data_IF_370161489199
#
_entry.id   IF_370161489199
#
_cell.length_a   1.000
_cell.length_b   1.000
_cell.length_c   1.000
_cell.angle_alpha   90.00
_cell.angle_beta   90.00
_cell.angle_gamma   90.00
#
_symmetry.space_group_name_H-M   'P 1'
#
loop_
_entity.id
_entity.type
_entity.pdbx_description
1 polymer ?
#
# COMPACT_ATOMS: atom_id res chain seq x y z
N UNK A 1 -15.73 1.44 19.10
CA UNK A 1 -14.39 0.69 19.00
C UNK A 1 -13.44 1.44 19.71
N UNK A 2 -12.65 1.62 20.03
CA UNK A 2 -11.80 1.89 20.87
C UNK A 2 -9.86 1.52 19.99
N UNK A 3 -9.69 2.45 19.47
CA UNK A 3 -7.84 1.66 19.29
C UNK A 3 -6.98 2.00 20.43
N UNK A 4 -6.06 1.28 21.22
CA UNK A 4 -5.21 1.37 22.25
C UNK A 4 -3.89 1.52 21.53
N UNK A 5 -3.39 2.92 21.66
CA UNK A 5 -1.98 3.23 21.23
C UNK A 5 -1.10 2.87 21.97
N UNK A 6 -0.28 1.22 21.74
CA UNK A 6 0.62 0.75 22.68
C UNK A 6 1.98 0.64 21.57
N UNK A 7 2.75 0.02 22.65
CA UNK A 7 4.20 -0.21 21.42
C UNK A 7 3.58 -1.64 20.39
N UNK A 8 3.67 -1.58 18.98
CA UNK A 8 2.72 -2.08 18.17
C UNK A 8 4.01 -3.20 17.63
N UNK A 9 5.56 -2.91 18.33
CA UNK A 9 6.54 -4.45 18.11
C UNK A 9 6.12 -5.57 18.87
N UNK A 10 5.38 -5.41 19.56
CA UNK A 10 5.27 -6.88 19.81
C UNK A 10 3.53 -7.34 19.03
N UNK A 11 3.01 -6.53 18.64
CA UNK A 11 1.83 -6.77 17.98
C UNK A 11 1.98 -8.06 16.60
N UNK A 12 1.03 -8.92 16.58
CA UNK A 12 1.31 -9.29 14.93
C UNK A 12 0.98 -8.62 14.01
N UNK A 13 1.50 -9.42 12.39
CA UNK A 13 1.46 -8.28 11.86
C UNK A 13 0.86 -9.11 10.40
N UNK A 14 0.11 -8.51 9.37
CA UNK A 14 -0.75 -8.52 8.45
C UNK A 14 0.23 -8.27 7.41
N UNK A 15 -0.21 -8.47 6.06
CA UNK A 15 0.26 -7.99 4.75
C UNK A 15 0.69 -6.80 5.07
N UNK A 16 -0.20 -5.84 5.62
CA UNK A 16 -0.03 -4.46 5.55
C UNK A 16 1.00 -4.04 6.23
N UNK A 17 1.75 -4.47 7.42
CA UNK A 17 2.39 -4.28 8.45
C UNK A 17 1.82 -4.66 10.03
N UNK A 18 2.32 -3.55 11.04
CA UNK A 18 1.93 -4.38 12.31
C UNK A 18 0.03 -3.68 12.04
N UNK A 19 -0.54 -4.58 12.87
CA UNK A 19 -2.09 -4.42 13.77
C UNK A 19 -1.93 -3.88 14.98
N UNK A 20 -3.25 -2.94 14.82
CA UNK A 20 -3.90 -1.89 15.93
C UNK A 20 -4.27 -3.17 16.83
N UNK A 21 -4.24 -2.53 18.44
CA UNK A 21 -5.13 -3.46 19.37
C UNK A 21 -6.24 -2.40 19.38
N UNK A 22 -7.33 -3.19 19.32
CA UNK A 22 -8.85 -2.85 19.51
C UNK A 22 -9.76 -3.24 20.77
N UNK A 23 -10.26 -2.38 21.34
CA UNK A 23 -11.70 -2.67 22.32
C UNK A 23 -12.55 -2.55 21.66
N UNK A 24 -13.86 -3.40 22.15
CA UNK A 24 -15.12 -2.95 21.70
C UNK A 24 -15.77 -2.22 22.92
N UNK A 25 -17.53 -1.52 22.97
CA UNK A 25 -18.29 -1.35 23.70
C UNK A 25 -19.43 -1.96 23.23
N UNK A 26 -19.92 -2.82 24.12
CA UNK A 26 -21.36 -3.14 23.93
C UNK A 26 -22.28 -2.20 24.24
N UNK A 27 -23.54 -2.59 23.38
CA UNK A 27 -24.74 -1.75 23.34
C UNK A 27 -24.71 -0.68 24.47
N UNK A 28 -24.58 -0.69 25.69
CA UNK A 28 -24.79 0.38 26.69
C UNK A 28 -23.24 1.18 26.44
N UNK A 29 -22.81 1.39 25.47
CA UNK A 29 -21.22 2.18 25.67
C UNK A 29 -20.44 1.80 26.78
N UNK A 30 -20.43 0.58 27.51
CA UNK A 30 -19.25 -0.24 28.19
C UNK A 30 -18.26 -1.16 27.63
N UNK A 31 -16.97 -0.92 28.44
CA UNK A 31 -15.95 -1.56 27.51
C UNK A 31 -16.29 -3.02 27.87
N UNK A 32 -16.14 -4.03 26.43
CA UNK A 32 -16.18 -5.24 27.04
C UNK A 32 -15.32 -6.04 27.89
N UNK A 33 -13.86 -5.32 27.92
CA UNK A 33 -12.28 -5.79 28.53
C UNK A 33 -12.26 -6.93 27.79
N UNK A 34 -12.80 -7.01 26.24
CA UNK A 34 -11.86 -8.19 25.19
C UNK A 34 -11.57 -7.41 24.55
N UNK A 35 -10.27 -7.41 24.08
CA UNK A 35 -8.77 -6.65 22.96
C UNK A 35 -8.72 -7.80 21.94
N UNK A 36 -8.82 -7.33 20.87
CA UNK A 36 -8.24 -8.21 19.82
C UNK A 36 -7.31 -7.05 18.64
N UNK A 37 -6.48 -7.68 17.77
CA UNK A 37 -6.09 -7.49 17.07
C UNK A 37 -6.75 -7.38 15.05
N UNK A 38 -6.28 -6.19 14.73
CA UNK A 38 -6.60 -6.00 13.71
C UNK A 38 -6.01 -4.79 12.16
N UNK A 39 -6.25 -5.25 11.12
CA UNK A 39 -5.36 -4.52 10.18
C UNK A 39 -5.41 -2.84 10.75
N UNK A 40 -4.07 -2.51 10.81
CA UNK A 40 -3.95 -1.00 10.34
C UNK A 40 -4.46 -0.06 9.49
N UNK A 41 -4.66 -0.61 8.33
CA UNK A 41 -4.58 0.07 6.97
C UNK A 41 -5.97 0.11 6.13
N UNK A 42 -6.68 -1.44 6.15
CA UNK A 42 -7.51 -1.62 6.01
C UNK A 42 -8.57 -2.12 6.46
N UNK A 43 -9.74 -0.99 6.08
CA UNK A 43 -11.03 -1.17 7.75
C UNK A 43 -12.12 -2.27 7.05
N UNK A 44 -12.12 -2.59 6.17
CA UNK A 44 -12.77 -3.68 5.51
C UNK A 44 -12.29 -5.14 5.65
N UNK A 45 -12.80 -6.29 6.31
CA UNK A 45 -11.98 -7.41 6.77
C UNK A 45 -12.38 -8.13 5.23
N UNK A 46 -12.93 -8.04 4.58
CA UNK A 46 -13.05 -8.81 3.12
C UNK A 46 -11.62 -8.51 2.34
N UNK A 47 -10.90 -6.96 2.48
CA UNK A 47 -9.65 -6.65 1.69
C UNK A 47 -8.73 -6.97 2.48
N UNK A 48 -8.90 -6.95 4.34
CA UNK A 48 -7.74 -7.85 4.70
C UNK A 48 -8.54 -8.57 6.33
N UNK A 49 -8.56 -9.71 6.14
CA UNK A 49 -9.58 -10.63 6.83
C UNK A 49 -8.68 -10.61 8.17
N UNK A 50 -7.29 -10.21 8.30
CA UNK A 50 -6.47 -10.66 9.44
C UNK A 50 -7.57 -10.01 11.12
N UNK A 51 -7.46 -11.29 12.04
CA UNK A 51 -7.98 -10.93 13.26
C UNK A 51 -7.22 -12.28 14.40
N UNK A 52 -7.19 -11.62 15.55
CA UNK A 52 -6.63 -12.48 16.79
C UNK A 52 -7.19 -11.82 17.69
N UNK A 53 -7.83 -12.64 18.80
CA UNK A 53 -8.05 -12.10 20.47
C UNK A 53 -6.41 -11.97 20.88
N UNK A 54 -6.37 -11.23 21.83
CA UNK A 54 -5.10 -11.12 22.63
C UNK A 54 -4.42 -12.19 23.50
N UNK A 55 -5.72 -12.79 24.20
CA UNK A 55 -5.20 -13.95 24.67
C UNK A 55 -5.18 -15.28 24.12
N UNK A 56 -5.24 -15.02 22.84
CA UNK A 56 -5.84 -16.41 21.79
C UNK A 56 -3.57 -16.27 21.19
N UNK A 57 -3.16 -17.47 21.49
CA UNK A 57 -1.54 -18.29 21.23
C UNK A 57 -1.79 -18.91 20.10
N UNK A 58 -1.43 -18.28 18.72
CA UNK A 58 -1.71 -19.38 17.56
C UNK A 58 -0.48 -20.14 17.58
N UNK A 59 -1.01 -21.21 16.84
CA UNK A 59 -0.33 -22.14 16.61
C UNK A 59 0.74 -21.97 15.78
N UNK A 60 1.85 -23.22 15.80
CA UNK A 60 3.08 -22.38 14.94
C UNK A 60 2.52 -22.98 13.17
N UNK A 61 1.50 -23.51 13.18
CA UNK A 61 0.49 -24.07 11.55
C UNK A 61 0.50 -22.45 11.17
N UNK A 62 -0.57 -21.94 12.04
CA UNK A 62 -1.13 -20.04 12.25
C UNK A 62 -0.27 -19.17 11.72
N UNK A 63 0.93 -19.33 12.47
CA UNK A 63 2.02 -18.15 12.71
C UNK A 63 2.48 -18.31 10.79
N UNK A 64 3.03 -20.07 10.45
CA UNK A 64 3.79 -19.86 9.30
C UNK A 64 2.73 -19.72 8.08
N UNK A 65 1.52 -20.25 7.98
CA UNK A 65 0.60 -19.69 7.18
C UNK A 65 0.30 -18.20 6.97
N UNK A 66 0.61 -17.44 8.09
CA UNK A 66 0.46 -15.72 8.04
C UNK A 66 2.21 -15.07 7.12
N UNK A 67 3.31 -16.10 7.97
CA UNK A 67 4.09 -15.06 7.15
C UNK A 67 4.22 -15.74 5.57
N UNK A 68 3.69 -16.69 5.16
CA UNK A 68 3.34 -17.11 3.72
C UNK A 68 2.78 -16.23 2.75
N UNK A 69 1.96 -15.87 3.69
CA UNK A 69 0.18 -14.81 3.33
C UNK A 69 1.56 -13.40 3.12
N UNK A 70 2.15 -12.91 4.04
CA UNK A 70 3.14 -11.68 4.04
C UNK A 70 3.71 -11.69 3.14
N UNK A 71 4.65 -13.01 2.76
CA UNK A 71 5.52 -13.02 1.87
C UNK A 71 4.96 -12.74 0.46
N UNK A 72 3.62 -13.51 -0.03
CA UNK A 72 3.14 -13.25 -1.01
C UNK A 72 2.51 -12.32 -1.72
N UNK A 73 2.43 -11.41 -0.85
CA UNK A 73 1.93 -10.11 -0.93
C UNK A 73 2.78 -8.66 -0.54
N UNK A 74 4.25 -9.11 -0.78
CA UNK A 74 5.43 -8.19 -0.99
C UNK A 74 5.16 -7.92 -2.40
N UNK A 75 6.03 -7.02 -2.71
CA UNK A 75 6.01 -6.11 -4.16
C UNK A 75 7.01 -6.84 -4.76
N UNK A 76 7.07 -7.43 -5.95
CA UNK A 76 7.66 -8.02 -6.72
C UNK A 76 9.62 -7.54 -6.82
N UNK A 77 9.81 -6.28 -6.15
CA UNK A 77 10.96 -5.70 -6.13
C UNK A 77 11.46 -5.29 -4.52
N UNK A 78 12.50 -5.22 -4.43
CA UNK A 78 12.60 -4.27 -2.97
C UNK A 78 12.84 -3.13 -3.37
N UNK A 79 13.17 -2.06 -2.47
CA UNK A 79 12.86 -0.71 -2.84
C UNK A 79 14.14 -0.17 -3.38
N UNK A 80 15.55 -0.51 -2.85
CA UNK A 80 16.71 -0.98 -3.64
C UNK A 80 16.40 -1.26 -5.01
N UNK A 81 16.18 -2.37 -5.13
CA UNK A 81 15.63 -2.30 -6.89
C UNK A 81 14.69 -2.27 -7.69
N UNK A 82 13.79 -1.18 -7.03
CA UNK A 82 12.71 -0.49 -7.62
C UNK A 82 13.88 1.04 -7.78
N UNK A 83 14.95 1.67 -6.99
CA UNK A 83 15.39 2.81 -7.11
C UNK A 83 16.63 2.28 -8.23
N UNK A 84 17.41 1.05 -8.50
CA UNK A 84 18.22 0.52 -9.24
C UNK A 84 17.70 0.53 -10.71
N UNK A 85 16.55 0.16 -10.69
CA UNK A 85 15.53 0.18 -12.41
C UNK A 85 15.16 1.28 -12.55
N UNK A 86 14.73 2.08 -11.82
CA UNK A 86 14.64 3.56 -12.19
C UNK A 86 15.47 4.38 -12.89
N UNK A 87 16.72 3.98 -12.48
CA UNK A 87 17.73 4.45 -12.85
C UNK A 87 18.27 4.56 -14.39
N UNK A 88 18.09 2.79 -14.68
CA UNK A 88 18.12 1.86 -15.61
C UNK A 88 16.71 2.51 -16.97
N UNK A 89 16.01 2.67 -15.95
CA UNK A 89 14.84 3.38 -17.26
C UNK A 89 14.83 4.73 -17.52
N UNK A 90 15.20 5.24 -16.83
CA UNK A 90 15.99 6.94 -17.26
C UNK A 90 16.93 7.11 -18.04
N UNK A 91 18.28 5.85 -18.31
CA UNK A 91 18.98 5.92 -19.22
C UNK A 91 18.79 5.36 -20.70
N UNK A 92 17.22 4.99 -20.63
CA UNK A 92 16.89 4.25 -21.99
C UNK A 92 16.79 5.62 -22.89
N UNK A 93 16.44 5.28 -24.04
CA UNK A 93 16.41 6.53 -25.30
C UNK A 93 14.54 6.38 -24.96
N UNK A 94 14.22 7.77 -25.17
CA UNK A 94 12.63 8.12 -24.94
C UNK A 94 11.43 6.94 -25.84
N UNK A 95 12.21 6.47 -26.91
CA UNK A 95 11.77 5.24 -27.71
C UNK A 95 11.54 4.45 -27.10
N UNK A 96 11.92 4.22 -25.88
CA UNK A 96 12.37 2.72 -25.65
C UNK A 96 11.38 2.58 -24.07
N UNK A 97 11.27 3.78 -23.71
CA UNK A 97 10.66 4.08 -22.66
C UNK A 97 9.02 3.95 -22.29
N UNK A 98 8.52 2.64 -21.79
CA UNK A 98 7.18 1.97 -21.85
C UNK A 98 7.16 1.89 -20.11
N UNK A 99 5.96 2.29 -20.12
CA UNK A 99 4.93 1.40 -18.88
C UNK A 99 3.91 1.09 -18.71
N UNK A 100 4.15 -0.46 -17.74
CA UNK A 100 2.62 -1.36 -18.04
C UNK A 100 2.00 -1.19 -17.03
N UNK A 101 0.55 -0.79 -17.41
CA UNK A 101 -0.83 -0.45 -16.46
C UNK A 101 -0.92 -1.62 -15.81
N UNK A 102 -0.74 -2.89 -16.08
CA UNK A 102 -1.40 -3.67 -15.91
C UNK A 102 -0.66 -4.52 -14.72
N UNK A 103 0.92 -4.46 -14.97
CA UNK A 103 1.96 -4.70 -13.61
C UNK A 103 2.15 -3.28 -12.95
N UNK A 104 1.61 -2.45 -13.21
CA UNK A 104 2.09 -0.85 -12.46
C UNK A 104 3.56 -0.95 -12.69
N UNK A 105 4.23 -1.14 -13.58
CA UNK A 105 5.85 -1.09 -13.49
C UNK A 105 6.42 -0.29 -14.87
N UNK A 106 7.76 0.31 -14.63
CA UNK A 106 8.57 0.55 -15.49
C UNK A 106 9.22 -0.61 -15.93
N UNK A 107 8.92 -0.87 -17.55
CA UNK A 107 9.38 -1.64 -17.98
C UNK A 107 10.95 -1.87 -18.89
N UNK A 108 11.86 -2.68 -18.51
CA UNK A 108 12.72 -2.44 -18.60
C UNK A 108 13.36 -3.11 -20.45
N UNK A 109 14.21 -2.81 -21.16
CA UNK A 109 14.32 -4.30 -22.20
C UNK A 109 14.20 -5.83 -22.34
N UNK A 110 15.04 -6.39 -21.07
CA UNK A 110 14.91 -7.76 -20.92
C UNK A 110 13.28 -8.26 -20.57
N UNK A 111 12.12 -7.45 -20.48
CA UNK A 111 11.24 -7.56 -19.36
C UNK A 111 9.83 -8.21 -20.80
N UNK A 112 9.72 -9.40 -20.57
CA UNK A 112 8.52 -9.48 -21.07
C UNK A 112 6.67 -8.95 -20.87
N UNK A 113 6.24 -8.40 -21.41
CA UNK A 113 4.77 -7.73 -21.20
C UNK A 113 3.53 -7.88 -22.58
N UNK A 114 4.33 -8.88 -22.94
CA UNK A 114 2.92 -8.91 -24.45
C UNK A 114 1.57 -8.88 -24.31
N UNK A 115 1.11 -9.19 -23.27
CA UNK A 115 -0.49 -9.59 -23.34
C UNK A 115 -0.91 -8.48 -21.94
N UNK A 116 -0.23 -7.65 -21.83
CA UNK A 116 -0.21 -6.22 -20.81
C UNK A 116 -0.38 -4.95 -21.38
N UNK A 117 -1.40 -4.36 -20.68
CA UNK A 117 -1.99 -2.96 -21.31
C UNK A 117 -0.51 -2.29 -21.01
N UNK A 118 0.19 -1.61 -21.96
CA UNK A 118 1.24 -0.83 -22.35
C UNK A 118 1.25 0.40 -22.93
N UNK A 119 1.71 1.36 -22.21
CA UNK A 119 1.68 3.25 -22.64
C UNK A 119 3.26 3.16 -22.66
N UNK A 120 3.83 4.60 -23.58
CA UNK A 120 4.66 5.23 -23.76
C UNK A 120 4.78 6.05 -23.12
N UNK A 121 6.14 6.12 -22.19
CA UNK A 121 6.60 7.24 -21.50
C UNK A 121 7.22 8.30 -22.43
N UNK A 122 6.90 8.95 -23.18
CA UNK A 122 7.49 9.81 -24.25
C UNK A 122 8.13 10.95 -23.66
N UNK A 123 7.08 12.18 -22.76
CA UNK A 123 7.83 12.92 -22.07
C UNK A 123 7.85 13.04 -20.93
N UNK A 124 9.12 13.72 -20.07
CA UNK A 124 9.71 13.61 -18.84
C UNK A 124 8.29 14.00 -17.90
N UNK A 125 7.45 14.64 -18.11
CA UNK A 125 6.26 14.94 -17.61
C UNK A 125 5.40 13.41 -17.15
N UNK A 126 5.36 12.80 -18.12
CA UNK A 126 4.77 11.54 -17.75
C UNK A 126 5.56 10.92 -17.02
N UNK A 127 6.86 10.90 -16.03
CA UNK A 127 7.03 10.43 -15.04
C UNK A 127 6.57 10.87 -13.86
N UNK A 128 5.69 11.73 -13.99
CA UNK A 128 4.74 12.67 -12.76
C UNK A 128 3.86 11.51 -12.44
N UNK A 129 4.03 10.13 -11.50
CA UNK A 129 3.40 9.48 -10.52
C UNK A 129 2.34 9.59 -11.06
N UNK A 130 1.47 10.50 -10.03
CA UNK A 130 0.28 11.05 -10.58
C UNK A 130 -1.03 11.01 -11.32
N UNK A 131 -0.21 11.10 -12.77
CA UNK A 131 -0.97 11.30 -14.13
C UNK A 131 -0.54 9.73 -14.90
N UNK A 132 0.76 8.85 -14.29
CA UNK A 132 0.88 7.70 -15.02
C UNK A 132 0.23 6.09 -14.52
N UNK A 133 0.28 6.37 -13.10
CA UNK A 133 -0.44 5.43 -12.31
C UNK A 133 -2.07 5.56 -11.81
N UNK A 134 -2.54 4.62 -12.15
CA UNK A 134 -4.43 4.72 -11.81
C UNK A 134 -4.53 5.03 -10.50
N UNK A 135 -5.41 5.97 -10.42
CA UNK A 135 -5.70 5.80 -9.01
C UNK A 135 -6.57 4.74 -8.35
N UNK A 136 -6.42 4.50 -6.80
CA UNK A 136 -6.68 3.15 -5.69
C UNK A 136 -7.73 4.15 -5.38
N UNK A 137 -8.62 3.79 -5.49
CA UNK A 137 -9.84 4.48 -5.36
C UNK A 137 -11.11 4.37 -4.06
N UNK A 138 -10.43 2.72 -3.85
CA UNK A 138 -11.39 2.33 -2.53
C UNK A 138 -11.29 2.82 -1.66
N UNK A 139 -12.41 3.41 -1.20
CA UNK A 139 -13.07 4.22 0.28
C UNK A 139 -12.12 3.37 1.68
N UNK A 140 -12.64 2.11 1.01
CA UNK A 140 -12.31 1.37 2.69
C UNK A 140 -10.83 0.72 2.68
N UNK A 141 -9.81 0.95 1.77
CA UNK A 141 -8.38 0.81 1.94
C UNK A 141 -7.71 1.95 1.28
N UNK A 142 -7.09 2.05 0.30
CA UNK A 142 -6.28 3.39 -0.26
C UNK A 142 -7.09 5.02 -0.23
N UNK A 143 -7.86 4.61 -0.95
CA UNK A 143 -8.65 6.24 -0.43
C UNK A 143 -7.82 7.09 -1.28
N UNK A 144 -7.30 6.53 -2.65
CA UNK A 144 -6.47 7.44 -3.54
C UNK A 144 -7.25 8.49 -4.58
N UNK A 145 -7.43 10.01 -3.49
CA UNK A 145 -8.30 10.93 -4.43
C UNK A 145 -6.82 11.96 -4.72
N UNK A 146 -6.72 12.61 -5.93
CA UNK A 146 -5.76 13.23 -6.04
C UNK A 146 -6.49 14.71 -6.42
N UNK A 147 -5.61 15.43 -6.18
CA UNK A 147 -5.77 17.26 -5.87
C UNK A 147 -6.01 17.65 -7.57
N UNK A 148 -7.02 18.48 -7.63
CA UNK A 148 -7.20 19.04 -8.89
C UNK A 148 -5.59 19.89 -9.21
N UNK A 149 -5.27 20.49 -10.56
CA UNK A 149 -4.32 21.24 -10.95
C UNK A 149 -4.09 22.43 -10.16
N UNK A 150 -5.40 23.16 -9.67
CA UNK A 150 -5.80 24.56 -9.13
C UNK A 150 -5.27 24.51 -7.59
N UNK A 151 -5.57 23.44 -6.93
CA UNK A 151 -5.92 23.18 -6.12
C UNK A 151 -4.13 23.08 -5.04
N UNK A 152 -3.42 22.25 -6.34
CA UNK A 152 -1.84 21.76 -5.97
C UNK A 152 -1.41 23.35 -6.41
N UNK A 153 -1.36 23.99 -7.46
CA UNK A 153 -1.03 25.31 -7.24
C UNK A 153 -1.03 26.67 -6.21
N UNK A 154 -2.28 26.39 -5.59
CA UNK A 154 -2.59 27.15 -4.83
C UNK A 154 -1.72 26.96 -3.39
N UNK A 155 -2.06 25.50 -3.34
CA UNK A 155 -1.12 24.80 -1.93
C UNK A 155 0.60 25.01 -1.71
N UNK A 156 1.33 24.28 -2.96
CA UNK A 156 2.40 24.98 -3.21
C UNK A 156 2.76 26.46 -3.40
N UNK A 157 2.17 27.25 -3.98
CA UNK A 157 2.55 28.81 -3.97
C UNK A 157 2.58 29.30 -2.80
N UNK A 158 1.17 28.97 -2.11
CA UNK A 158 1.14 28.98 -0.17
C UNK A 158 2.25 28.72 0.70
N UNK A 159 2.43 27.54 0.45
CA UNK A 159 3.87 26.83 1.21
C UNK A 159 5.26 27.85 0.85
N UNK A 160 5.50 27.96 -0.13
CA UNK A 160 6.61 28.65 -0.83
C UNK A 160 6.14 30.08 0.06
N UNK A 161 5.61 30.81 0.27
CA UNK A 161 5.60 31.87 0.76
C UNK A 161 5.29 31.61 2.32
N UNK A 162 5.77 30.99 2.77
CA UNK A 162 5.76 30.66 4.71
C UNK A 162 6.70 30.93 4.79
#
# INVERSE_FOLDING_TARGET
MEVIFDDTKQHPSCPHGPCLMFERYNVAGLKTGRKFFACSAYRDRSLCDFFQWVEDKPSAEIEKFRRDQIEKKKPPFTHKEYIKRLKSFKNLPLTERRYCKTCSLLILPEESHAKHEIIDVIKEECLQPTILLNTLQNKKAEAQYFFSQKTVTFIVTSLKNL
#
